data_IF_487841667208
#
_entry.id   IF_487841667208
#
_cell.length_a   1.000
_cell.length_b   1.000
_cell.length_c   1.000
_cell.angle_alpha   90.00
_cell.angle_beta   90.00
_cell.angle_gamma   90.00
#
_symmetry.space_group_name_H-M   'P 1'
#
loop_
_entity.id
_entity.type
_entity.pdbx_description
1 polymer ?
#
# COMPACT_ATOMS: atom_id res chain seq x y z
N UNK A 1 -0.46 -6.91 26.77
CA UNK A 1 0.37 -6.84 26.36
C UNK A 1 0.80 -8.80 26.20
N UNK A 2 0.38 -9.31 27.21
CA UNK A 2 0.73 -10.80 27.37
C UNK A 2 0.14 -11.02 25.86
N UNK A 3 -0.75 -11.28 25.21
CA UNK A 3 -1.12 -11.89 23.78
C UNK A 3 0.34 -11.11 22.57
N UNK A 4 0.48 -9.83 23.18
CA UNK A 4 1.83 -9.83 21.93
C UNK A 4 2.32 -10.19 22.36
N UNK A 5 3.02 -10.58 23.58
CA UNK A 5 4.32 -10.89 24.19
C UNK A 5 4.53 -12.69 23.61
N UNK A 6 3.34 -13.69 23.74
CA UNK A 6 3.25 -14.58 23.38
C UNK A 6 3.51 -14.64 21.83
N UNK A 7 2.73 -14.08 21.27
CA UNK A 7 2.86 -13.99 19.56
C UNK A 7 4.15 -13.84 18.89
N UNK A 8 5.05 -12.79 19.92
CA UNK A 8 6.59 -12.91 19.80
C UNK A 8 6.84 -13.93 19.92
N UNK A 9 7.01 -14.59 20.91
CA UNK A 9 7.44 -15.60 21.48
C UNK A 9 7.55 -16.46 20.44
N UNK A 10 6.35 -17.10 19.86
CA UNK A 10 5.44 -17.82 19.00
C UNK A 10 6.39 -17.57 17.42
N UNK A 11 6.87 -16.41 17.25
CA UNK A 11 7.15 -15.99 15.65
C UNK A 11 8.76 -16.29 15.70
N UNK A 12 9.16 -15.89 17.15
CA UNK A 12 10.59 -16.14 17.48
C UNK A 12 10.73 -17.99 17.51
N UNK A 13 10.19 -18.49 18.40
CA UNK A 13 10.47 -20.20 18.28
C UNK A 13 10.59 -20.38 16.39
N UNK A 14 9.25 -20.29 16.04
CA UNK A 14 9.17 -20.50 14.25
C UNK A 14 10.34 -19.81 13.42
N UNK A 15 10.90 -18.92 13.56
CA UNK A 15 12.26 -18.35 13.30
C UNK A 15 13.25 -19.65 13.33
N UNK A 16 13.31 -19.88 14.25
CA UNK A 16 14.89 -20.84 14.76
C UNK A 16 14.96 -22.15 13.92
N UNK A 17 13.44 -22.49 13.40
CA UNK A 17 13.41 -23.64 12.48
C UNK A 17 13.48 -23.36 11.06
N UNK A 18 13.87 -21.96 10.29
CA UNK A 18 13.77 -21.66 9.24
C UNK A 18 15.37 -22.38 9.15
N UNK A 19 15.77 -22.81 7.87
CA UNK A 19 17.44 -23.28 7.71
C UNK A 19 17.76 -21.61 7.01
N UNK A 20 19.09 -21.69 7.42
CA UNK A 20 19.67 -20.39 6.67
C UNK A 20 19.81 -20.50 5.26
N UNK A 21 19.30 -20.02 4.59
CA UNK A 21 19.69 -19.90 2.87
C UNK A 21 21.60 -20.01 2.53
N UNK A 22 22.25 -20.64 2.08
CA UNK A 22 23.78 -20.49 1.80
C UNK A 22 23.91 -19.20 1.47
N UNK A 23 25.24 -18.17 1.96
CA UNK A 23 25.93 -17.44 1.63
C UNK A 23 25.73 -16.85 -0.30
N UNK A 24 24.99 -15.89 -0.09
CA UNK A 24 25.04 -15.60 -0.85
C UNK A 24 26.11 -15.09 -1.78
N UNK A 25 27.15 -15.15 -2.61
CA UNK A 25 28.38 -14.68 -3.00
C UNK A 25 28.56 -13.45 -2.68
N UNK A 26 29.75 -13.49 -1.67
CA UNK A 26 30.11 -11.72 -1.66
C UNK A 26 30.35 -11.05 -2.67
N UNK A 27 29.74 -10.53 -3.40
CA UNK A 27 29.60 -9.24 -4.08
C UNK A 27 30.12 -8.09 -3.07
N UNK A 28 31.37 -7.41 -3.40
CA UNK A 28 31.28 -5.85 -2.72
C UNK A 28 30.40 -5.37 -2.79
N UNK A 29 29.36 -4.91 -1.39
CA UNK A 29 28.21 -4.52 -1.43
C UNK A 29 28.96 -3.05 -1.49
N UNK A 30 28.79 -2.05 -2.55
CA UNK A 30 28.82 -0.84 -2.73
C UNK A 30 27.11 -0.41 -2.15
N UNK A 31 26.44 -0.11 -1.06
CA UNK A 31 24.90 0.19 -0.71
C UNK A 31 24.31 1.17 -1.62
N UNK A 32 25.19 2.29 -1.95
CA UNK A 32 24.69 3.42 -2.40
C UNK A 32 25.11 3.28 -3.86
N UNK A 33 25.28 2.72 -4.35
CA UNK A 33 25.49 2.16 -5.73
C UNK A 33 24.64 1.67 -6.15
N UNK A 34 24.47 0.13 -5.69
CA UNK A 34 23.35 -0.30 -5.76
C UNK A 34 21.74 -0.23 -5.67
N UNK A 35 21.57 0.84 -4.68
CA UNK A 35 20.31 1.66 -4.92
C UNK A 35 20.13 2.41 -5.83
N UNK A 36 21.12 3.53 -6.61
CA UNK A 36 21.22 4.10 -8.26
C UNK A 36 21.32 2.98 -8.72
N UNK A 37 21.86 2.28 -9.09
CA UNK A 37 21.37 1.20 -10.10
C UNK A 37 20.05 0.87 -9.65
N UNK A 38 19.80 -0.01 -8.90
CA UNK A 38 18.49 -0.52 -8.64
C UNK A 38 16.98 0.78 -9.06
N UNK A 39 17.46 2.35 -8.45
CA UNK A 39 16.62 3.25 -9.38
C UNK A 39 16.56 3.63 -10.44
N UNK A 40 17.46 3.43 -11.36
CA UNK A 40 17.68 4.06 -12.74
C UNK A 40 16.82 2.88 -13.18
N UNK A 41 17.11 1.43 -12.79
CA UNK A 41 16.74 0.30 -13.77
C UNK A 41 15.24 0.39 -13.41
N UNK A 42 14.49 1.02 -12.51
CA UNK A 42 12.91 1.04 -11.92
C UNK A 42 12.60 2.74 -12.89
N UNK A 43 13.10 3.45 -13.12
CA UNK A 43 13.03 4.38 -13.77
C UNK A 43 13.07 4.31 -15.17
N UNK A 44 13.75 3.71 -15.58
CA UNK A 44 13.59 3.02 -17.24
C UNK A 44 12.50 2.37 -17.35
N UNK A 45 11.83 1.47 -16.96
CA UNK A 45 10.90 0.58 -16.91
C UNK A 45 9.44 0.99 -16.42
N UNK A 46 8.54 1.00 -17.64
CA UNK A 46 7.77 1.32 -17.39
C UNK A 46 6.96 0.52 -16.47
N UNK A 47 6.90 -0.91 -17.03
CA UNK A 47 6.10 -1.61 -15.80
C UNK A 47 6.51 -1.54 -14.46
N UNK A 48 7.47 -1.02 -14.35
CA UNK A 48 8.22 -0.63 -12.45
C UNK A 48 8.22 0.76 -12.38
N UNK A 49 7.60 1.49 -13.25
CA UNK A 49 7.90 2.99 -12.85
C UNK A 49 6.72 3.41 -12.47
N UNK A 50 5.12 2.75 -13.10
CA UNK A 50 4.35 2.77 -12.57
C UNK A 50 3.39 2.55 -11.24
N UNK A 51 4.05 1.28 -10.61
CA UNK A 51 4.01 0.34 -9.51
C UNK A 51 4.58 1.37 -8.28
N UNK A 52 5.26 1.86 -8.83
CA UNK A 52 6.59 2.34 -8.07
C UNK A 52 6.07 3.78 -7.74
N UNK A 53 5.67 4.37 -8.10
CA UNK A 53 4.60 5.91 -8.41
C UNK A 53 3.88 5.54 -7.76
N UNK A 54 2.43 4.79 -7.44
CA UNK A 54 1.43 4.32 -7.25
C UNK A 54 2.02 3.97 -5.41
N UNK A 55 2.78 3.24 -5.32
CA UNK A 55 3.20 2.87 -3.83
C UNK A 55 3.43 4.28 -3.13
N UNK A 56 4.19 4.92 -3.98
CA UNK A 56 4.61 6.56 -3.22
C UNK A 56 3.80 7.08 -3.48
N UNK A 57 2.61 7.10 -4.37
CA UNK A 57 1.10 8.20 -3.57
C UNK A 57 0.53 7.68 -2.53
N UNK A 58 -0.01 6.14 -2.63
CA UNK A 58 -0.59 5.66 -1.54
C UNK A 58 0.17 6.17 -0.15
N UNK A 59 1.18 5.90 -0.06
CA UNK A 59 1.99 6.44 1.17
C UNK A 59 2.06 7.48 1.45
N UNK A 60 1.73 8.84 0.52
CA UNK A 60 2.08 10.13 0.62
C UNK A 60 0.92 10.77 0.79
N UNK A 61 -0.61 9.95 -0.14
CA UNK A 61 -1.78 10.81 -0.10
C UNK A 61 -2.88 9.95 0.76
N UNK A 62 -2.69 8.30 0.84
CA UNK A 62 -3.62 7.47 1.32
C UNK A 62 -3.48 7.31 2.93
N UNK A 63 -2.47 6.64 2.91
CA UNK A 63 -1.86 5.90 4.35
C UNK A 63 -1.64 6.96 5.75
N UNK A 64 -1.63 8.71 5.53
CA UNK A 64 -1.84 9.73 6.68
C UNK A 64 -3.25 9.31 6.77
N UNK A 65 -4.05 9.02 6.40
CA UNK A 65 -5.47 9.24 6.83
C UNK A 65 -5.79 7.55 7.34
N UNK A 66 -5.03 7.14 7.71
CA UNK A 66 -5.13 5.55 7.72
C UNK A 66 -3.83 5.04 9.09
N UNK A 67 -2.68 5.60 8.93
CA UNK A 67 -1.92 5.12 9.88
C UNK A 67 -1.52 6.31 10.79
N UNK A 68 -1.42 7.84 10.15
CA UNK A 68 -0.95 8.81 11.37
C UNK A 68 -2.21 10.13 11.89
N UNK A 69 -3.69 10.23 11.20
CA UNK A 69 -4.45 11.07 11.75
C UNK A 69 -5.19 10.49 12.14
N UNK A 70 -5.89 9.18 12.14
CA UNK A 70 -6.67 8.35 13.49
C UNK A 70 -6.66 8.75 14.73
N UNK A 71 -5.89 8.98 15.30
CA UNK A 71 -5.90 10.03 16.94
C UNK A 71 -6.37 10.80 16.50
N UNK A 72 -6.30 12.01 15.91
CA UNK A 72 -7.02 13.20 15.21
C UNK A 72 -8.49 12.98 14.94
N UNK A 73 -8.86 11.85 14.17
CA UNK A 73 -10.19 11.63 13.34
C UNK A 73 -11.29 10.95 14.78
N UNK A 74 -10.26 10.29 15.67
CA UNK A 74 -10.93 9.75 16.59
C UNK A 74 -11.52 10.95 17.76
N UNK A 75 -10.49 11.72 18.08
CA UNK A 75 -10.56 12.69 19.11
C UNK A 75 -11.62 13.72 18.62
N UNK A 76 -11.49 14.16 17.74
CA UNK A 76 -11.28 15.81 16.48
C UNK A 76 -12.67 15.48 15.96
N UNK A 77 -12.91 14.92 15.00
CA UNK A 77 -14.12 14.25 14.33
C UNK A 77 -15.13 13.42 15.02
N UNK A 78 -14.75 12.24 15.60
CA UNK A 78 -15.99 11.07 15.83
C UNK A 78 -16.12 11.53 17.59
N UNK A 79 -14.89 12.46 18.33
CA UNK A 79 -15.43 12.65 19.82
C UNK A 79 -15.19 11.06 20.62
N UNK A 80 -14.63 9.79 19.91
CA UNK A 80 -14.61 8.22 20.65
C UNK A 80 -13.41 8.29 21.59
N UNK A 81 -12.79 9.30 21.64
CA UNK A 81 -11.64 9.11 22.99
C UNK A 81 -11.01 8.00 22.14
N UNK A 82 -9.88 7.35 23.30
CA UNK A 82 -8.97 6.17 23.05
C UNK A 82 -9.55 4.89 22.85
N UNK A 83 -10.57 4.77 22.91
CA UNK A 83 -11.52 3.23 22.29
C UNK A 83 -11.53 3.57 20.71
N UNK A 84 -12.17 4.30 20.78
CA UNK A 84 -12.64 5.29 18.81
C UNK A 84 -11.37 4.98 18.49
N UNK A 85 -10.28 5.62 18.81
CA UNK A 85 -9.11 5.15 17.79
C UNK A 85 -8.44 3.73 17.90
N UNK A 86 -8.69 2.94 19.24
CA UNK A 86 -8.73 1.16 18.76
C UNK A 86 -9.60 0.55 17.72
N UNK A 87 -10.55 0.58 18.00
CA UNK A 87 -11.64 0.42 17.01
C UNK A 87 -11.78 1.22 15.60
N UNK A 88 -11.41 2.19 15.09
CA UNK A 88 -10.79 2.95 13.71
C UNK A 88 -9.62 2.00 13.31
N UNK A 89 -8.60 1.38 14.11
CA UNK A 89 -7.46 1.02 13.75
C UNK A 89 -7.15 -0.66 13.51
N UNK A 90 -8.51 -1.12 14.01
CA UNK A 90 -9.41 -2.88 14.32
C UNK A 90 -9.76 -2.97 13.01
N UNK A 91 -10.57 -1.96 12.43
CA UNK A 91 -11.65 -2.26 11.93
C UNK A 91 -10.71 -1.98 10.06
N UNK A 92 -9.56 -1.32 9.67
CA UNK A 92 -9.05 -1.05 9.02
C UNK A 92 -7.87 -2.18 8.81
N UNK A 93 -7.39 -2.98 10.37
CA UNK A 93 -6.54 -3.83 9.51
C UNK A 93 -7.17 -5.55 9.59
N UNK A 94 -8.49 -5.46 9.95
CA UNK A 94 -9.52 -6.69 10.02
C UNK A 94 -10.14 -6.33 8.38
N UNK A 95 -10.41 -5.66 8.38
CA UNK A 95 -10.38 -5.46 6.87
C UNK A 95 -9.68 -5.61 5.68
N UNK A 96 -8.19 -5.64 5.93
CA UNK A 96 -6.72 -6.09 5.38
C UNK A 96 -6.76 -7.10 5.30
N UNK A 97 -7.13 -7.99 6.56
CA UNK A 97 -6.60 -9.25 6.75
C UNK A 97 -7.59 -10.31 6.36
N UNK A 98 -8.81 -9.71 5.79
CA UNK A 98 -10.04 -10.35 5.28
C UNK A 98 -9.94 -10.00 3.84
N UNK A 99 -9.37 -9.08 3.43
CA UNK A 99 -9.17 -9.13 1.72
C UNK A 99 -7.44 -10.04 1.62
N UNK A 100 -6.95 -10.08 1.96
CA UNK A 100 -5.45 -11.01 2.10
C UNK A 100 -5.98 -12.22 1.74
N UNK A 101 -6.89 -12.76 3.02
CA UNK A 101 -7.37 -13.96 2.47
C UNK A 101 -8.08 -14.23 1.59
N UNK A 102 -8.96 -13.52 1.00
CA UNK A 102 -10.19 -13.38 -0.27
C UNK A 102 -8.87 -13.53 -1.35
N UNK A 103 -7.74 -12.56 -1.29
CA UNK A 103 -6.80 -12.44 -2.41
C UNK A 103 -5.86 -14.04 -2.23
N UNK A 104 -5.71 -14.66 -1.15
CA UNK A 104 -4.77 -15.58 -1.66
C UNK A 104 -5.39 -17.09 -1.46
N UNK A 105 -7.16 -17.04 -1.49
CA UNK A 105 -7.98 -18.33 -1.45
C UNK A 105 -8.48 -18.41 -2.76
N UNK A 106 -9.00 -17.26 -3.37
CA UNK A 106 -9.33 -16.88 -4.67
C UNK A 106 -8.51 -17.26 -5.52
N UNK A 107 -7.12 -17.53 -5.37
CA UNK A 107 -6.19 -17.35 -7.15
C UNK A 107 -6.35 -16.19 -7.65
N UNK A 108 -6.86 -15.87 -7.43
CA UNK A 108 -7.07 -14.50 -8.85
C UNK A 108 -6.04 -14.20 -9.22
N UNK A 109 -6.15 -13.58 -11.22
CA UNK A 109 -4.89 -13.41 -11.49
C UNK A 109 -4.56 -11.71 -11.14
N UNK A 110 -4.31 -11.74 -10.20
CA UNK A 110 -4.41 -10.54 -8.92
C UNK A 110 -2.95 -9.71 -9.80
N UNK A 111 -1.94 -10.55 -10.74
CA UNK A 111 -0.90 -10.04 -11.22
C UNK A 111 -1.24 -8.89 -12.25
N UNK A 112 -2.35 -8.45 -12.44
CA UNK A 112 -3.01 -7.17 -13.11
C UNK A 112 -2.64 -6.19 -12.78
N UNK A 113 -1.80 -5.14 -13.19
CA UNK A 113 -1.96 -3.59 -13.26
C UNK A 113 -3.28 -3.25 -13.22
N UNK A 114 -4.16 -4.18 -14.09
CA UNK A 114 -5.76 -3.24 -14.17
C UNK A 114 -6.40 -3.64 -12.80
N UNK A 115 -6.16 -4.41 -11.69
CA UNK A 115 -6.52 -4.89 -10.19
C UNK A 115 -5.82 -3.55 -9.04
N UNK A 116 -4.62 -3.65 -9.45
CA UNK A 116 -3.60 -2.72 -8.84
C UNK A 116 -4.45 -1.30 -8.82
N UNK A 117 -4.43 -0.75 -9.99
CA UNK A 117 -4.97 0.53 -10.28
C UNK A 117 -6.30 0.90 -9.88
N UNK A 118 -7.45 0.05 -10.24
CA UNK A 118 -8.07 0.25 -10.03
C UNK A 118 -8.88 -0.20 -8.28
N UNK A 119 -8.39 -0.89 -7.60
CA UNK A 119 -8.26 -0.85 -6.20
C UNK A 119 -7.32 0.32 -5.76
N UNK A 120 -6.27 1.08 -6.72
CA UNK A 120 -5.97 2.12 -6.10
C UNK A 120 -6.98 3.36 -5.95
N UNK A 121 -7.73 3.16 -7.48
CA UNK A 121 -8.85 4.42 -7.19
C UNK A 121 -9.89 4.35 -6.31
N UNK A 122 -10.49 2.95 -5.73
CA UNK A 122 -10.89 2.71 -5.18
C UNK A 122 -11.03 3.20 -3.88
N UNK A 123 -9.58 3.19 -3.23
CA UNK A 123 -8.90 3.25 -2.36
C UNK A 123 -9.14 4.87 -2.04
N UNK A 124 -8.41 5.67 -2.58
CA UNK A 124 -8.77 6.86 -2.65
C UNK A 124 -10.06 7.35 -2.53
N UNK A 125 -11.29 7.23 -3.20
CA UNK A 125 -12.26 7.34 -3.48
C UNK A 125 -13.25 6.81 -1.46
N UNK A 126 -12.28 5.68 -1.67
CA UNK A 126 -12.77 5.61 0.23
C UNK A 126 -12.25 6.57 0.94
N UNK A 127 -10.88 7.65 1.01
CA UNK A 127 -10.26 8.51 1.85
C UNK A 127 -11.25 9.62 1.83
N UNK A 128 -11.74 9.60 0.41
CA UNK A 128 -12.48 10.81 0.57
C UNK A 128 -14.35 10.99 1.37
N UNK A 129 -14.63 9.72 0.87
CA UNK A 129 -15.99 9.68 1.65
C UNK A 129 -15.46 9.10 3.34
N UNK A 130 -14.31 8.73 3.97
CA UNK A 130 -14.30 8.19 5.26
C UNK A 130 -14.16 10.48 5.46
N UNK A 131 -13.26 10.82 4.72
CA UNK A 131 -13.25 12.78 5.26
C UNK A 131 -14.67 13.50 4.98
N UNK A 132 -15.80 12.89 4.74
CA UNK A 132 -16.87 13.24 4.92
C UNK A 132 -17.48 12.99 5.81
N UNK A 133 -17.25 11.58 6.58
CA UNK A 133 -18.32 10.57 7.78
C UNK A 133 -18.05 11.37 8.74
N UNK A 134 -19.06 11.73 9.52
CA UNK A 134 -19.70 12.59 10.55
C UNK A 134 -19.94 11.50 11.70
N UNK A 135 -20.18 10.04 11.57
CA UNK A 135 -20.33 9.05 12.34
C UNK A 135 -19.14 7.89 12.80
N UNK A 136 -19.17 7.68 14.24
CA UNK A 136 -18.13 6.34 14.02
C UNK A 136 -18.25 5.28 13.40
N UNK A 137 -19.51 4.94 13.76
CA UNK A 137 -20.37 3.14 12.92
C UNK A 137 -20.08 3.18 11.27
N UNK A 138 -20.26 4.95 10.61
CA UNK A 138 -19.54 4.53 9.31
C UNK A 138 -18.04 4.95 8.85
N UNK A 139 -17.42 5.62 9.79
CA UNK A 139 -16.64 5.57 9.98
C UNK A 139 -15.50 3.98 10.10
N UNK A 140 -16.41 3.09 10.70
CA UNK A 140 -15.36 2.03 11.28
C UNK A 140 -16.25 1.38 9.70
N UNK A 141 -17.40 1.15 9.29
CA UNK A 141 -17.69 0.51 7.85
C UNK A 141 -16.81 0.89 6.90
N UNK A 142 -16.44 2.59 6.95
CA UNK A 142 -15.65 2.97 5.69
C UNK A 142 -14.00 2.24 5.94
N UNK A 143 -13.76 2.69 7.45
CA UNK A 143 -12.44 1.95 7.40
C UNK A 143 -11.99 0.20 7.17
N UNK A 144 -13.05 -0.42 7.63
CA UNK A 144 -13.03 -1.99 6.99
C UNK A 144 -12.87 -2.31 5.74
N UNK A 145 -13.76 -1.66 4.69
CA UNK A 145 -14.50 -1.58 3.30
C UNK A 145 -12.75 -1.27 2.61
N UNK A 146 -12.20 0.01 3.46
CA UNK A 146 -11.31 0.69 2.55
C UNK A 146 -9.94 -0.53 2.85
N UNK A 147 -9.64 -1.14 4.20
CA UNK A 147 -8.51 -2.30 4.74
C UNK A 147 -8.79 -3.33 3.57
N UNK A 148 -9.97 -3.59 3.08
CA UNK A 148 -10.38 -4.51 2.22
C UNK A 148 -9.44 -4.68 1.11
N UNK A 149 -10.55 -3.04 0.48
CA UNK A 149 -9.79 -3.06 -0.87
C UNK A 149 -7.85 -2.48 -1.24
N UNK A 150 -7.24 -1.98 0.12
CA UNK A 150 -6.35 -2.11 0.37
C UNK A 150 -5.26 -3.23 -0.12
N UNK A 151 -5.55 -4.63 0.12
CA UNK A 151 -5.06 -5.86 0.25
C UNK A 151 -5.03 -6.10 -1.67
N UNK A 152 -5.67 -5.46 -2.36
CA UNK A 152 -6.40 -5.50 -3.79
C UNK A 152 -5.39 -4.74 -4.61
N UNK A 153 -5.17 -3.41 -3.81
CA UNK A 153 -3.84 -2.96 -4.29
C UNK A 153 -2.34 -3.08 -3.86
N UNK A 154 -2.28 -3.47 -2.98
CA UNK A 154 -0.87 -3.92 -2.34
C UNK A 154 -0.38 -4.96 -2.77
N UNK A 155 -1.02 -6.38 -2.85
CA UNK A 155 -0.66 -7.35 -2.79
C UNK A 155 -0.42 -7.31 -4.83
N UNK A 156 -1.10 -7.14 -5.65
CA UNK A 156 -0.98 -7.33 -7.26
C UNK A 156 0.13 -6.30 -7.51
N UNK A 157 0.78 -4.93 -6.50
CA UNK A 157 1.74 -4.09 -6.78
C UNK A 157 3.22 -4.72 -6.76
N UNK A 158 2.84 -5.49 -5.41
CA UNK A 158 4.39 -6.09 -5.05
C UNK A 158 4.23 -7.47 -6.26
N UNK A 159 3.24 -8.02 -6.62
CA UNK A 159 3.31 -8.47 -7.61
C UNK A 159 3.80 -8.73 -8.94
N UNK A 160 3.24 -7.73 -9.67
CA UNK A 160 3.85 -6.53 -10.66
C UNK A 160 5.43 -6.20 -10.61
N UNK A 161 5.57 -5.60 -9.54
CA UNK A 161 7.08 -5.24 -9.78
C UNK A 161 7.99 -6.87 -9.30
N UNK A 162 7.74 -7.68 -8.89
CA UNK A 162 8.53 -9.19 -8.77
C UNK A 162 8.34 -9.66 -10.43
N UNK A 163 7.30 -9.53 -10.70
CA UNK A 163 7.32 -10.12 -12.17
C UNK A 163 7.88 -8.93 -13.17
N UNK A 164 7.97 -8.24 -13.26
CA UNK A 164 8.63 -7.23 -14.13
C UNK A 164 10.35 -6.83 -13.79
N UNK A 165 10.26 -7.74 -12.72
CA UNK A 165 11.94 -7.58 -12.62
C UNK A 165 12.97 -8.96 -12.85
N UNK A 166 13.95 -8.47 -13.89
CA UNK A 166 14.61 -9.64 -13.20
C UNK A 166 15.18 -10.43 -12.37
N UNK A 167 15.32 -11.87 -12.18
CA UNK A 167 15.90 -12.32 -11.24
C UNK A 167 16.74 -11.53 -10.63
N UNK A 168 18.21 -11.62 -10.83
CA UNK A 168 18.90 -10.97 -10.33
C UNK A 168 18.87 -9.15 -9.37
N UNK A 169 17.87 -8.71 -10.09
CA UNK A 169 17.29 -6.94 -9.59
C UNK A 169 15.60 -7.59 -8.67
N UNK A 170 15.64 -8.68 -8.36
CA UNK A 170 13.98 -8.27 -7.56
C UNK A 170 14.19 -8.31 -6.40
N UNK A 171 15.77 -8.59 -5.15
CA UNK A 171 15.90 -8.10 -4.04
C UNK A 171 16.18 -6.20 -4.27
N UNK A 172 16.84 -5.79 -4.91
CA UNK A 172 17.10 -4.36 -5.40
C UNK A 172 15.90 -3.84 -5.80
N UNK A 173 15.19 -4.12 -6.54
CA UNK A 173 13.70 -3.32 -7.00
C UNK A 173 12.74 -3.29 -5.67
N UNK A 174 12.51 -4.34 -4.76
CA UNK A 174 12.25 -4.73 -3.94
C UNK A 174 12.43 -3.54 -2.49
N UNK A 175 13.93 -3.31 -2.96
CA UNK A 175 14.78 -2.80 -1.97
C UNK A 175 13.72 -0.86 -2.05
N UNK A 176 14.09 -0.35 -3.50
CA UNK A 176 13.36 1.13 -3.88
C UNK A 176 11.69 1.01 -3.80
N UNK A 177 11.24 0.00 -3.75
CA UNK A 177 10.09 0.01 -3.02
C UNK A 177 9.82 0.62 -1.62
N UNK A 178 10.76 -0.16 -1.16
CA UNK A 178 10.47 0.56 0.36
C UNK A 178 10.75 2.05 0.55
N UNK A 179 11.38 2.32 -0.25
CA UNK A 179 11.94 3.99 -0.71
C UNK A 179 10.03 4.93 -0.78
N UNK A 180 9.16 4.28 -1.11
CA UNK A 180 8.14 4.69 -1.32
C UNK A 180 7.46 5.01 0.15
N UNK A 181 7.72 4.27 1.20
CA UNK A 181 7.33 4.70 2.43
C UNK A 181 7.33 6.10 3.36
N UNK A 182 8.47 6.22 2.93
CA UNK A 182 8.76 8.10 2.70
C UNK A 182 7.88 8.71 2.36
N UNK A 183 6.75 8.91 1.31
CA UNK A 183 6.03 9.08 1.36
C UNK A 183 4.92 9.97 2.62
N UNK A 184 4.51 8.13 3.54
CA UNK A 184 3.87 8.50 4.57
C UNK A 184 4.25 9.97 5.28
N UNK A 185 5.95 9.78 5.95
CA UNK A 185 5.86 11.20 7.11
C UNK A 185 5.54 12.80 5.64
N UNK A 186 6.17 12.63 4.41
CA UNK A 186 6.09 13.52 4.14
C UNK A 186 4.43 13.94 3.82
N UNK A 187 3.46 13.18 3.51
CA UNK A 187 2.29 13.26 3.64
C UNK A 187 1.64 14.06 5.22
N UNK A 188 2.05 12.91 6.20
CA UNK A 188 1.88 13.94 7.25
C UNK A 188 2.07 15.25 7.88
N UNK A 189 3.25 15.56 7.46
CA UNK A 189 3.58 16.76 7.34
C UNK A 189 3.25 18.07 6.42
N UNK A 190 2.75 18.10 5.40
CA UNK A 190 1.92 18.37 4.77
C UNK A 190 0.20 18.40 5.36
N UNK A 191 -0.22 17.57 5.69
CA UNK A 191 -1.08 17.34 6.11
C UNK A 191 -1.68 18.32 7.43
N UNK A 192 -0.84 18.31 8.89
CA UNK A 192 -1.08 19.36 9.31
C UNK A 192 -1.23 20.74 9.23
N UNK A 193 -0.57 21.35 8.51
CA UNK A 193 -0.73 22.99 8.06
C UNK A 193 -2.45 23.01 6.79
N UNK A 194 -1.88 22.00 6.00
CA UNK A 194 -3.50 22.04 5.41
C UNK A 194 -4.56 22.04 6.76
N UNK A 195 -4.89 20.83 7.12
CA UNK A 195 -6.09 20.72 8.25
C UNK A 195 -6.29 21.74 9.36
N UNK A 196 -4.90 22.46 9.47
CA UNK A 196 -4.98 23.76 10.09
C UNK A 196 -5.25 25.37 8.99
N UNK A 197 -5.49 25.14 7.99
CA UNK A 197 -5.51 26.23 7.06
C UNK A 197 -7.25 26.01 6.62
N UNK A 198 -7.11 24.89 5.40
CA UNK A 198 -8.74 24.73 4.76
C UNK A 198 -9.58 23.41 5.61
N UNK A 199 -9.23 23.10 6.99
CA UNK A 199 -9.68 22.14 7.85
C UNK A 199 -9.75 20.46 7.04
N UNK A 200 -10.17 19.66 7.96
CA UNK A 200 -10.01 18.14 7.45
C UNK A 200 -10.39 17.90 6.41
N UNK A 201 -11.72 18.13 6.06
CA UNK A 201 -12.80 17.80 5.43
C UNK A 201 -11.78 18.17 3.65
N UNK A 202 -11.88 19.34 3.87
CA UNK A 202 -10.94 20.12 2.32
C UNK A 202 -9.71 19.33 2.17
N UNK A 203 -9.17 19.32 3.15
CA UNK A 203 -7.70 17.87 3.57
C UNK A 203 -7.61 16.63 2.73
N UNK A 204 -8.77 16.10 2.98
CA UNK A 204 -9.28 14.74 2.90
C UNK A 204 -9.32 14.49 1.68
N UNK A 205 -10.55 15.70 1.69
CA UNK A 205 -10.79 15.75 -0.66
C UNK A 205 -9.69 15.80 -1.26
N UNK A 206 -8.93 17.33 -1.07
CA UNK A 206 -7.53 17.24 -1.75
C UNK A 206 -6.92 16.12 -2.52
N UNK A 207 -6.67 15.29 -0.77
CA UNK A 207 -4.96 14.25 -1.03
C UNK A 207 -6.02 13.09 -1.58
N UNK A 208 -7.35 12.53 -1.44
CA UNK A 208 -7.88 11.85 -2.23
C UNK A 208 -8.02 12.16 -3.55
N UNK A 209 -8.60 13.19 -4.05
CA UNK A 209 -8.17 13.53 -5.29
C UNK A 209 -7.47 13.40 -5.98
N UNK A 210 -6.28 14.15 -5.31
CA UNK A 210 -4.72 14.38 -6.14
C UNK A 210 -4.50 12.87 -6.63
N UNK A 211 -4.65 11.63 -5.25
CA UNK A 211 -4.53 10.48 -5.58
C UNK A 211 -5.21 9.31 -6.54
N UNK A 212 -6.56 10.29 -6.62
CA UNK A 212 -7.72 9.46 -7.82
C UNK A 212 -6.66 10.12 -8.84
N UNK A 213 -6.79 11.51 -9.14
CA UNK A 213 -6.38 11.86 -10.43
C UNK A 213 -5.05 11.46 -10.90
N UNK A 214 -3.85 10.82 -9.61
CA UNK A 214 -2.58 10.76 -10.52
C UNK A 214 -2.76 9.00 -10.59
N UNK A 215 -3.81 8.27 -10.28
CA UNK A 215 -3.75 6.61 -10.14
C UNK A 215 -4.60 6.90 -11.76
N UNK A 216 -5.56 7.78 -12.34
CA UNK A 216 -5.93 7.86 -13.49
C UNK A 216 -5.10 8.15 -14.73
N UNK A 217 -3.97 8.67 -14.79
CA UNK A 217 -2.90 9.25 -14.82
C UNK A 217 -1.94 8.47 -15.04
N UNK A 218 -1.75 7.57 -13.77
CA UNK A 218 -0.89 6.48 -13.92
C UNK A 218 -1.74 5.19 -15.22
N UNK A 219 -2.70 4.66 -14.86
CA UNK A 219 -3.59 3.96 -15.95
C UNK A 219 -3.56 3.84 -16.94
N UNK A 220 -3.57 5.80 -17.56
CA UNK A 220 -3.85 5.75 -19.30
C UNK A 220 -2.44 6.45 -19.81
N UNK A 221 -1.29 7.04 -18.67
CA UNK A 221 0.37 6.95 -19.11
C UNK A 221 1.05 5.39 -20.24
N UNK A 222 0.42 5.28 -19.06
CA UNK A 222 0.88 3.12 -18.88
C UNK A 222 0.21 2.18 -19.05
N UNK A 223 -0.96 1.93 -19.77
CA UNK A 223 -1.58 1.58 -20.08
C UNK A 223 -1.35 0.08 -21.23
N UNK A 224 -0.13 0.75 -21.84
CA UNK A 224 0.64 -0.42 -22.65
C UNK A 224 1.43 -1.72 -21.90
N UNK A 225 1.84 -0.87 -20.87
CA UNK A 225 2.92 -1.76 -20.01
C UNK A 225 1.92 -2.40 -19.16
N UNK A 226 1.04 -2.06 -18.24
CA UNK A 226 0.25 -2.77 -17.52
C UNK A 226 -1.26 -3.09 -17.71
N UNK A 227 -1.19 -3.19 -18.75
CA UNK A 227 -2.64 -3.65 -19.58
C UNK A 227 -2.74 -4.92 -20.59
N UNK A 228 -1.78 -4.53 -21.71
CA UNK A 228 -1.26 -6.31 -22.07
C UNK A 228 -0.63 -7.17 -21.69
N UNK A 229 0.08 -6.66 -20.69
CA UNK A 229 0.62 -8.46 -19.86
C UNK A 229 -0.39 -9.53 -19.43
N UNK A 230 -1.53 -8.99 -18.73
CA UNK A 230 -2.30 -9.93 -18.29
C UNK A 230 -2.64 -11.15 -19.04
N UNK A 231 -2.53 -10.53 -20.52
CA UNK A 231 -3.43 -11.79 -21.04
C UNK A 231 -2.24 -13.21 -21.26
N UNK A 232 -0.87 -12.66 -21.32
CA UNK A 232 0.06 -13.88 -21.24
C UNK A 232 0.43 -14.64 -19.92
N UNK A 233 0.19 -13.84 -18.96
CA UNK A 233 0.26 -14.27 -17.47
C UNK A 233 -1.32 -15.23 -17.26
N UNK A 234 -2.63 -15.27 -18.01
CA UNK A 234 -3.65 -16.02 -18.22
C UNK A 234 -3.53 -17.22 -18.82
N UNK A 235 -3.02 -17.07 -19.99
CA UNK A 235 -2.36 -18.69 -20.75
C UNK A 235 -1.80 -19.53 -19.92
N UNK A 236 -0.65 -18.96 -18.97
CA UNK A 236 0.19 -19.78 -18.60
C UNK A 236 -0.51 -20.22 -17.42
N UNK A 237 -1.63 -20.18 -16.84
CA UNK A 237 -2.28 -20.83 -15.80
C UNK A 237 -3.22 -21.53 -16.49
N UNK A 238 -4.08 -21.55 -17.59
CA UNK A 238 -5.01 -22.22 -18.23
C UNK A 238 -3.94 -24.24 -18.80
N UNK A 239 -3.02 -23.97 -18.63
CA UNK A 239 -2.27 -25.12 -19.31
C UNK A 239 -1.68 -25.67 -18.06
#
# INVERSE_FOLDING_TARGET
YAAVTAMYVAAFLLSLGVAGAPPAPEKKAHPLADLREAFEYVWRKPDLLGPFTLAFLVNLLAYPFVLGLLPYVAKEVFAAGQAGLGYLAAAFWSGALAGSLVVGAARLPLASGRAMLWSGAIWFGAVIAFGLTSTLALGLALLFATGFVHSFCITPLAAVMLRSSEEGMRGRVMGVRMLAIWGLPLGLLLAGPLIAGIGYVATTALYGSLGLLATLAIGYGWRRALWHRSAAANAAYAG
#
